data_IF_650226776085
#
_entry.id   IF_650226776085
#
_cell.length_a   1.000
_cell.length_b   1.000
_cell.length_c   1.000
_cell.angle_alpha   90.00
_cell.angle_beta   90.00
_cell.angle_gamma   90.00
#
_symmetry.space_group_name_H-M   'P 1'
#
loop_
_entity.id
_entity.type
_entity.pdbx_description
1 polymer ?
#
# COMPACT_ATOMS: atom_id res chain seq x y z
N UNK A 1 47.69 9.28 24.52
CA UNK A 1 46.75 10.47 24.26
C UNK A 1 45.39 9.99 23.66
N UNK A 2 44.32 9.86 24.58
CA UNK A 2 43.63 9.15 23.89
C UNK A 2 42.50 9.77 22.57
N UNK A 3 42.16 9.00 21.69
CA UNK A 3 41.60 9.44 20.54
C UNK A 3 40.13 9.83 20.96
N UNK A 4 39.59 10.85 21.11
CA UNK A 4 38.22 11.14 20.51
C UNK A 4 37.76 10.63 19.49
N UNK A 5 36.94 9.72 19.69
CA UNK A 5 35.79 9.01 18.49
C UNK A 5 34.92 10.03 18.39
N UNK A 6 34.89 11.24 17.70
CA UNK A 6 33.58 11.69 16.93
C UNK A 6 32.84 10.98 17.05
N UNK A 7 31.61 10.72 17.49
CA UNK A 7 30.35 10.30 17.25
C UNK A 7 29.44 11.17 16.70
N UNK A 8 29.43 10.62 15.27
CA UNK A 8 28.54 11.69 14.21
C UNK A 8 27.20 11.70 15.14
N UNK A 9 26.68 12.52 15.09
CA UNK A 9 25.57 12.63 15.76
C UNK A 9 24.92 12.99 14.21
N UNK A 10 23.88 11.62 14.60
CA UNK A 10 22.88 11.41 12.77
C UNK A 10 22.31 12.56 13.08
N UNK A 11 21.88 13.58 12.49
CA UNK A 11 21.20 14.78 12.75
C UNK A 11 20.03 14.14 12.45
N UNK A 12 19.05 14.17 13.06
CA UNK A 12 17.58 13.70 13.46
C UNK A 12 16.91 14.44 12.80
N UNK A 13 16.90 15.43 11.62
CA UNK A 13 15.92 16.14 10.95
C UNK A 13 15.22 15.32 11.01
N UNK A 14 13.96 16.61 11.35
CA UNK A 14 12.50 16.61 11.53
C UNK A 14 11.70 16.08 10.57
N UNK A 15 11.76 15.03 10.48
CA UNK A 15 11.02 14.66 8.83
C UNK A 15 9.37 15.18 8.70
N UNK A 16 9.94 15.83 7.46
CA UNK A 16 8.82 16.76 6.80
C UNK A 16 7.55 16.21 6.70
N UNK A 17 6.82 17.31 6.80
CA UNK A 17 5.08 16.95 7.04
C UNK A 17 4.53 15.81 6.10
N UNK A 18 4.87 16.33 4.54
CA UNK A 18 4.59 15.17 3.46
C UNK A 18 5.63 14.22 3.30
N UNK A 19 6.77 14.04 4.21
CA UNK A 19 7.32 12.31 4.81
C UNK A 19 6.67 11.69 5.71
N UNK A 20 6.12 12.30 6.55
CA UNK A 20 5.33 11.25 7.81
C UNK A 20 4.37 10.98 6.98
N UNK A 21 3.53 12.52 6.83
CA UNK A 21 1.95 11.83 5.45
C UNK A 21 2.36 10.40 4.44
N UNK A 22 3.10 10.31 4.22
CA UNK A 22 3.89 9.62 3.19
C UNK A 22 4.13 8.27 3.88
N UNK A 23 4.79 7.96 5.02
CA UNK A 23 4.84 7.02 5.86
C UNK A 23 3.76 6.81 6.68
N UNK A 24 2.98 7.28 7.29
CA UNK A 24 1.56 6.95 7.48
C UNK A 24 0.74 6.47 6.52
N UNK A 25 0.84 6.44 5.22
CA UNK A 25 -0.05 6.28 4.10
C UNK A 25 0.13 5.17 3.58
N UNK A 26 1.67 4.83 3.67
CA UNK A 26 2.35 3.98 3.56
C UNK A 26 1.87 2.53 4.15
N UNK A 27 1.87 2.65 5.90
CA UNK A 27 1.66 2.09 6.76
C UNK A 27 -0.31 1.74 6.53
N UNK A 28 -0.75 2.53 6.18
CA UNK A 28 -2.05 2.17 5.87
C UNK A 28 -2.24 1.07 4.85
N UNK A 29 -1.17 1.30 3.42
CA UNK A 29 -1.10 0.64 2.53
C UNK A 29 -0.66 -1.45 2.70
N UNK A 30 0.02 -1.23 3.78
CA UNK A 30 0.72 -2.07 4.12
C UNK A 30 -0.47 -3.14 5.02
N UNK A 31 -1.30 -2.85 5.93
CA UNK A 31 -2.58 -2.95 6.66
C UNK A 31 -3.42 -3.44 5.82
N UNK A 32 -3.70 -2.78 4.75
CA UNK A 32 -5.14 -2.33 4.06
C UNK A 32 -4.39 -4.25 3.15
N UNK A 33 -3.48 -4.09 2.37
CA UNK A 33 -2.71 -5.43 2.06
C UNK A 33 -2.78 -6.50 2.75
N UNK A 34 -2.52 -6.40 3.88
CA UNK A 34 -2.45 -7.54 4.57
C UNK A 34 -4.12 -8.09 5.35
N UNK A 35 -4.86 -6.96 4.93
CA UNK A 35 -5.77 -7.92 5.20
C UNK A 35 -7.33 -8.29 4.02
N UNK A 36 -6.33 -7.45 3.16
CA UNK A 36 -6.75 -8.64 1.66
C UNK A 36 -6.47 -9.42 1.36
N UNK A 37 -4.91 -9.53 1.88
CA UNK A 37 -4.19 -11.15 1.66
C UNK A 37 -5.39 -12.13 2.61
N UNK A 38 -5.59 -11.66 3.65
CA UNK A 38 -6.19 -12.65 5.08
C UNK A 38 -7.59 -13.01 4.38
N UNK A 39 -7.99 -12.09 3.70
CA UNK A 39 -9.35 -12.44 3.40
C UNK A 39 -9.98 -13.33 1.84
N UNK A 40 -8.65 -12.94 1.18
CA UNK A 40 -8.67 -14.36 0.04
C UNK A 40 -7.69 -15.24 0.55
N UNK A 41 -7.19 -15.35 1.41
CA UNK A 41 -6.63 -16.71 1.79
C UNK A 41 -7.74 -17.20 2.37
N UNK A 42 -8.75 -16.92 3.17
CA UNK A 42 -10.06 -17.12 3.72
C UNK A 42 -11.37 -17.99 2.76
N UNK A 43 -10.98 -17.21 1.97
CA UNK A 43 -11.68 -17.47 0.60
C UNK A 43 -11.17 -18.32 -0.69
N UNK A 44 -10.29 -19.33 0.02
CA UNK A 44 -9.39 -20.25 -0.67
C UNK A 44 -8.16 -19.84 -1.51
N UNK A 45 -8.21 -18.28 -1.79
CA UNK A 45 -6.66 -18.28 -2.73
C UNK A 45 -5.75 -18.66 -2.17
N UNK A 46 -4.82 -19.04 -2.73
CA UNK A 46 -3.30 -19.47 -2.05
C UNK A 46 -1.99 -18.81 -2.96
N UNK A 47 -0.89 -19.41 -2.36
CA UNK A 47 0.24 -18.92 -3.21
C UNK A 47 1.00 -19.77 -4.73
N UNK A 48 -0.60 -20.57 -5.23
CA UNK A 48 -0.42 -20.40 -6.24
C UNK A 48 -1.62 -20.23 -7.38
N UNK A 49 -2.33 -18.83 -6.73
CA UNK A 49 -2.93 -17.60 -7.79
C UNK A 49 -1.54 -16.51 -7.87
N UNK A 50 -1.30 -16.98 -9.34
CA UNK A 50 -0.21 -16.52 -9.88
C UNK A 50 -0.83 -14.88 -9.48
N UNK A 51 -2.08 -14.47 -9.73
CA UNK A 51 -2.62 -13.51 -10.08
C UNK A 51 -2.74 -12.58 -8.59
N UNK A 52 -3.36 -13.54 -7.40
CA UNK A 52 -3.30 -12.92 -6.44
C UNK A 52 -1.77 -12.85 -5.62
N UNK A 53 -0.63 -13.21 -5.65
CA UNK A 53 0.76 -13.16 -4.92
C UNK A 53 1.18 -12.04 -6.18
N UNK A 54 0.73 -11.72 -7.46
CA UNK A 54 1.06 -10.85 -8.42
C UNK A 54 0.77 -8.88 -7.51
N UNK A 55 -0.76 -9.33 -7.37
CA UNK A 55 -1.24 -8.62 -7.23
C UNK A 55 -0.84 -7.87 -5.56
N UNK A 56 -1.11 -8.55 -4.38
CA UNK A 56 -0.04 -8.61 -3.32
C UNK A 56 1.64 -7.92 -3.53
N UNK A 57 2.62 -8.54 -4.37
CA UNK A 57 3.50 -8.00 -4.51
C UNK A 57 3.60 -6.52 -4.96
N UNK A 58 3.01 -6.41 -6.13
CA UNK A 58 2.97 -4.68 -6.64
C UNK A 58 2.60 -3.71 -5.60
N UNK A 59 1.66 -4.47 -4.65
CA UNK A 59 1.35 -3.51 -3.21
C UNK A 59 2.20 -3.76 -2.18
N UNK A 60 2.87 -4.39 -1.79
CA UNK A 60 4.00 -4.67 -0.97
C UNK A 60 5.42 -3.97 -2.01
N UNK A 61 5.39 -4.02 -2.84
CA UNK A 61 6.89 -2.63 -3.95
C UNK A 61 6.60 -1.15 -3.64
N UNK A 62 5.30 -1.39 -3.89
CA UNK A 62 4.50 0.66 -3.35
C UNK A 62 4.83 0.76 -1.69
N UNK A 63 4.51 0.05 -1.30
CA UNK A 63 4.71 0.22 0.27
C UNK A 63 6.11 0.53 0.85
N UNK A 64 7.32 -0.99 -0.21
CA UNK A 64 8.52 -0.54 0.00
C UNK A 64 9.22 0.90 -0.17
N UNK A 65 8.92 1.04 -2.05
CA UNK A 65 9.14 2.76 -2.04
C UNK A 65 8.65 3.58 -1.83
N UNK A 66 7.46 3.73 -0.86
CA UNK A 66 7.03 4.30 0.00
C UNK A 66 8.00 4.79 1.46
N UNK A 67 8.34 3.76 1.91
CA UNK A 67 8.86 3.38 3.28
C UNK A 67 10.46 4.06 3.08
N UNK A 68 11.30 4.20 1.56
CA UNK A 68 12.72 4.04 1.45
C UNK A 68 12.78 5.21 0.56
N UNK A 69 12.57 5.32 -0.37
CA UNK A 69 12.97 6.71 -1.53
C UNK A 69 11.60 7.60 -1.61
N UNK A 70 10.37 7.68 -1.51
CA UNK A 70 9.24 8.75 -1.58
C UNK A 70 9.65 9.41 -0.61
N UNK A 71 9.98 10.38 -0.91
CA UNK A 71 9.45 11.89 0.63
C UNK A 71 8.66 12.19 0.44
N UNK A 72 7.66 12.55 -0.93
CA UNK A 72 6.93 13.57 -1.43
C UNK A 72 5.64 12.94 -1.91
N UNK A 73 4.99 13.91 -1.64
CA UNK A 73 3.29 13.31 -1.70
C UNK A 73 3.15 13.23 -3.58
N UNK A 74 3.65 13.95 -4.01
CA UNK A 74 3.61 13.96 -5.65
C UNK A 74 3.97 12.79 -5.95
N UNK A 75 5.35 12.38 -5.57
CA UNK A 75 5.92 10.78 -6.18
C UNK A 75 4.83 10.00 -5.24
N UNK A 76 4.59 10.42 -4.19
CA UNK A 76 3.42 8.83 -4.13
C UNK A 76 2.43 8.24 -4.76
N UNK A 77 1.85 9.94 -5.34
CA UNK A 77 0.55 9.68 -5.81
C UNK A 77 1.07 9.14 -7.52
N UNK A 78 2.19 9.39 -7.96
CA UNK A 78 2.66 9.32 -8.90
C UNK A 78 3.11 7.11 -9.00
N UNK A 79 3.84 6.64 -8.06
CA UNK A 79 3.74 5.70 -7.59
C UNK A 79 2.59 4.95 -7.45
N UNK A 80 1.38 5.80 -7.07
CA UNK A 80 0.00 4.64 -6.92
C UNK A 80 -0.46 4.54 -7.99
N UNK A 81 -0.35 5.55 -9.11
CA UNK A 81 -0.80 5.72 -10.12
C UNK A 81 0.17 4.30 -11.31
N UNK A 82 1.23 4.07 -11.32
CA UNK A 82 1.92 3.34 -11.71
C UNK A 82 1.82 1.88 -10.99
N UNK A 83 1.59 2.02 -9.93
CA UNK A 83 0.80 0.16 -9.57
C UNK A 83 -0.18 0.11 -9.39
N UNK A 84 -1.69 1.36 -10.02
CA UNK A 84 -2.63 0.96 -10.41
C UNK A 84 -2.52 0.76 -11.98
N UNK A 85 -1.64 1.09 -12.96
CA UNK A 85 -1.54 0.66 -14.33
C UNK A 85 -0.92 -1.30 -14.40
N UNK A 86 -0.31 -1.23 -13.20
CA UNK A 86 0.27 -2.82 -13.20
C UNK A 86 -0.80 -3.85 -12.60
N UNK A 87 -1.61 -3.28 -11.80
CA UNK A 87 -2.88 -3.76 -11.35
C UNK A 87 -3.48 -4.30 -12.46
N UNK A 88 -3.90 -5.70 -12.26
CA UNK A 88 -4.94 -6.62 -13.02
C UNK A 88 -6.04 -5.74 -12.78
N UNK A 89 -7.12 -6.13 -14.44
CA UNK A 89 -8.57 -5.41 -14.02
C UNK A 89 -9.11 -6.35 -13.81
N UNK A 90 -10.61 -5.56 -13.63
CA UNK A 90 -11.51 -6.27 -12.89
C UNK A 90 -12.02 -7.57 -13.46
N UNK A 91 -11.51 -8.77 -12.18
CA UNK A 91 -11.23 -10.05 -12.46
C UNK A 91 -12.50 -10.80 -11.37
N UNK A 92 -13.59 -11.04 -11.42
CA UNK A 92 -14.67 -11.45 -10.51
C UNK A 92 -14.45 -12.83 -10.89
N UNK A 93 -14.41 -13.73 -9.56
CA UNK A 93 -14.03 -14.92 -9.45
C UNK A 93 -14.92 -15.39 -9.00
N UNK A 94 -16.22 -15.93 -9.09
CA UNK A 94 -17.23 -16.37 -7.54
C UNK A 94 -16.81 -18.23 -7.55
N UNK A 95 -16.87 -17.97 -6.11
CA UNK A 95 -16.62 -19.17 -5.83
C UNK A 95 -18.24 -19.22 -5.32
N UNK A 96 -18.36 -21.23 -5.74
CA UNK A 96 -19.85 -22.01 -5.54
C UNK A 96 -19.33 -22.68 -4.06
N UNK A 97 -19.88 -21.72 -2.96
CA UNK A 97 -19.69 -22.98 -1.68
C UNK A 97 -20.63 -24.07 -1.71
N UNK A 98 -20.34 -24.80 -1.75
CA UNK A 98 -21.72 -25.96 -1.29
C UNK A 98 -22.52 -26.34 -0.39
N UNK A 99 -23.32 -25.82 -0.01
CA UNK A 99 -24.67 -26.12 0.82
C UNK A 99 -25.45 -25.25 1.39
N UNK A 100 -24.81 -23.74 1.14
CA UNK A 100 -25.75 -22.27 1.56
C UNK A 100 -25.56 -21.38 0.52
N UNK A 101 -26.31 -20.83 -0.08
CA UNK A 101 -26.40 -19.59 -1.06
C UNK A 101 -25.93 -18.48 -0.36
N UNK A 102 -24.37 -18.06 -0.56
CA UNK A 102 -23.47 -16.94 -0.65
C UNK A 102 -22.39 -16.94 -1.57
N UNK A 103 -22.66 -16.80 -2.86
CA UNK A 103 -21.58 -16.82 -3.69
C UNK A 103 -20.39 -15.61 -3.24
N UNK A 104 -19.14 -15.78 -3.00
CA UNK A 104 -18.24 -14.75 -2.44
C UNK A 104 -17.55 -14.43 -3.86
N UNK A 105 -18.15 -13.27 -4.40
CA UNK A 105 -17.43 -12.79 -5.93
C UNK A 105 -16.25 -12.02 -4.92
N UNK A 106 -14.86 -12.71 -5.88
CA UNK A 106 -13.87 -11.84 -5.38
C UNK A 106 -13.25 -11.45 -6.85
N UNK A 107 -12.79 -10.51 -6.37
CA UNK A 107 -12.43 -9.55 -7.24
C UNK A 107 -11.02 -8.49 -7.01
N UNK A 108 -9.79 -9.35 -7.11
CA UNK A 108 -8.37 -8.60 -6.68
C UNK A 108 -8.51 -7.28 -6.98
N UNK A 109 -8.57 -7.42 -8.50
CA UNK A 109 -8.35 -6.30 -8.93
C UNK A 109 -8.99 -4.97 -8.56
N UNK A 110 -10.21 -5.25 -8.30
CA UNK A 110 -11.25 -4.03 -7.80
C UNK A 110 -10.91 -3.68 -6.38
N UNK A 111 -10.85 -5.37 -5.66
CA UNK A 111 -9.96 -4.65 -4.17
C UNK A 111 -8.81 -4.09 -3.71
N UNK A 112 -7.71 -4.41 -5.20
CA UNK A 112 -6.54 -3.99 -4.78
C UNK A 112 -6.63 -2.15 -5.22
N UNK A 113 -7.11 -1.41 -6.29
CA UNK A 113 -7.48 -0.62 -6.82
C UNK A 113 -8.30 0.32 -5.74
N UNK A 114 -9.18 -0.42 -5.21
CA UNK A 114 -10.17 0.08 -4.31
C UNK A 114 -9.07 0.93 -3.06
N UNK A 115 -7.67 0.00 -2.44
CA UNK A 115 -6.95 0.69 -1.71
C UNK A 115 -6.54 1.38 -2.43
N UNK A 116 -5.73 1.76 -3.54
CA UNK A 116 -4.98 2.81 -3.99
C UNK A 116 -5.95 4.31 -4.01
N UNK A 117 -7.21 4.08 -4.52
CA UNK A 117 -8.00 4.88 -4.67
C UNK A 117 -8.40 5.56 -3.31
N UNK A 118 -8.56 4.30 -2.54
CA UNK A 118 -8.83 5.49 -0.91
C UNK A 118 -7.37 6.19 -0.68
N UNK A 119 -6.21 5.56 -0.61
CA UNK A 119 -4.92 6.39 -0.97
C UNK A 119 -4.72 7.75 -0.72
N UNK A 120 -5.22 8.05 -2.09
CA UNK A 120 -5.37 9.00 -2.91
C UNK A 120 -6.36 9.74 -2.71
N UNK A 121 -7.24 9.45 -2.26
CA UNK A 121 -8.68 10.19 -1.47
C UNK A 121 -8.08 10.78 -0.09
N UNK A 122 -7.36 10.16 0.61
CA UNK A 122 -6.83 10.43 1.83
C UNK A 122 -5.90 11.48 1.65
N UNK A 123 -4.95 11.19 0.15
CA UNK A 123 -3.82 12.17 0.17
C UNK A 123 -4.38 13.92 -0.21
N UNK A 124 -5.76 13.99 -0.79
CA UNK A 124 -6.38 14.97 -1.54
C UNK A 124 -7.31 15.37 -0.12
N UNK A 125 -7.79 14.72 0.81
CA UNK A 125 -8.37 15.17 2.18
C UNK A 125 -7.64 15.84 3.21
N UNK A 126 -5.95 15.82 2.68
CA UNK A 126 -5.20 16.31 3.86
C UNK A 126 -5.62 17.75 3.92
N UNK A 127 -5.80 18.31 5.56
CA UNK A 127 -5.71 19.45 5.72
C UNK A 127 -4.52 20.43 4.97
N UNK A 128 -4.63 21.01 3.64
CA UNK A 128 -3.33 21.65 3.10
C UNK A 128 -2.48 22.43 4.44
N UNK A 129 -1.23 21.91 4.59
CA UNK A 129 -0.51 23.38 5.44
C UNK A 129 -0.76 24.50 5.01
N UNK A 130 -1.53 24.91 6.62
CA UNK A 130 -1.30 26.38 7.01
C UNK A 130 -0.15 27.40 6.59
N UNK A 131 0.24 27.59 5.31
CA UNK A 131 1.91 28.14 5.34
C UNK A 131 1.44 29.72 6.69
N UNK A 132 1.98 29.97 7.40
CA UNK A 132 2.42 30.88 8.03
C UNK A 132 3.50 31.93 8.12
#
# INVERSE_FOLDING_TARGET
MPFFSKKKKEIDLPMSEEEKTVKNLADILNQKTTELKASYEGGGFSSKDTEFINTLNKLGELYTNAKNKISSVEDFKEAINETLDKLPKDQTRTFEKHGYDSVAAYDIGRDSRKILHDLQEQLENQPKPKFH
#
